data_IF_328012624526
#
_entry.id   IF_328012624526
#
_cell.length_a   1.000
_cell.length_b   1.000
_cell.length_c   1.000
_cell.angle_alpha   90.00
_cell.angle_beta   90.00
_cell.angle_gamma   90.00
#
_symmetry.space_group_name_H-M   'P 1'
#
loop_
_entity.id
_entity.type
_entity.pdbx_description
1 polymer ?
#
# COMPACT_ATOMS: atom_id res chain seq x y z
N UNK A 1 20.50 7.73 -30.73
CA UNK A 1 19.96 7.21 -29.38
C UNK A 1 18.42 7.71 -28.97
N UNK A 2 18.15 6.38 -29.04
CA UNK A 2 16.52 6.75 -28.50
C UNK A 2 16.15 6.95 -27.27
N UNK A 3 16.05 8.27 -26.97
CA UNK A 3 15.89 8.14 -25.09
C UNK A 3 14.21 8.28 -24.96
N UNK A 4 13.84 7.73 -23.88
CA UNK A 4 12.68 7.37 -23.30
C UNK A 4 11.97 8.53 -22.71
N UNK A 5 10.93 8.47 -22.83
CA UNK A 5 9.80 9.47 -21.82
C UNK A 5 10.29 9.46 -20.22
N UNK A 6 10.25 10.21 -19.41
CA UNK A 6 10.79 10.29 -18.36
C UNK A 6 9.38 9.86 -17.19
N UNK A 7 9.22 9.79 -16.50
CA UNK A 7 8.35 8.68 -15.62
C UNK A 7 6.98 9.38 -15.17
N UNK A 8 7.33 11.37 -15.01
CA UNK A 8 6.06 12.08 -15.33
C UNK A 8 6.36 13.35 -15.76
N UNK A 9 5.95 14.00 -16.51
CA UNK A 9 6.26 14.94 -17.44
C UNK A 9 6.73 16.50 -16.35
N UNK A 10 6.52 16.31 -15.48
CA UNK A 10 6.57 17.33 -14.44
C UNK A 10 8.08 17.27 -13.69
N UNK A 11 9.32 16.08 -14.20
CA UNK A 11 9.73 15.25 -13.57
C UNK A 11 11.17 15.57 -14.91
N UNK A 12 11.86 16.37 -14.78
CA UNK A 12 13.00 16.41 -15.37
C UNK A 12 14.64 16.15 -15.45
N UNK A 13 14.55 15.45 -14.01
CA UNK A 13 15.63 15.16 -13.41
C UNK A 13 16.03 13.88 -13.26
N UNK A 14 16.85 12.84 -12.83
CA UNK A 14 16.35 11.69 -12.12
C UNK A 14 16.22 12.14 -10.76
N UNK A 15 15.21 10.82 -10.22
CA UNK A 15 14.53 10.86 -8.79
C UNK A 15 15.94 10.37 -7.87
N UNK A 16 15.50 11.12 -6.53
CA UNK A 16 16.15 10.67 -5.64
C UNK A 16 15.26 10.85 -4.21
N UNK A 17 15.27 9.81 -3.82
CA UNK A 17 14.36 9.88 -2.44
C UNK A 17 14.29 8.71 -1.98
N UNK A 18 12.98 8.29 -1.03
CA UNK A 18 13.02 7.10 -0.01
C UNK A 18 11.68 6.82 0.23
N UNK A 19 11.28 6.21 0.59
CA UNK A 19 10.27 5.84 1.83
C UNK A 19 9.96 6.69 2.96
N UNK A 20 9.21 7.59 3.02
CA UNK A 20 9.07 8.22 4.44
C UNK A 20 7.60 8.20 5.03
N UNK A 21 7.80 7.85 6.08
CA UNK A 21 6.74 7.45 7.45
C UNK A 21 6.35 8.14 8.23
N UNK A 22 6.17 9.68 8.05
CA UNK A 22 5.90 10.78 9.10
C UNK A 22 4.63 10.26 9.77
N UNK A 23 3.68 9.63 9.62
CA UNK A 23 2.94 9.34 10.92
C UNK A 23 3.39 8.56 11.84
N UNK A 24 4.32 8.61 11.85
CA UNK A 24 5.08 7.54 13.66
C UNK A 24 5.79 8.67 14.36
N UNK A 25 5.91 10.10 13.61
CA UNK A 25 6.29 11.21 14.37
C UNK A 25 5.18 12.27 14.54
N UNK A 26 4.21 11.85 14.85
CA UNK A 26 3.21 13.06 14.71
C UNK A 26 3.21 13.46 16.14
N UNK A 27 3.67 13.41 17.21
CA UNK A 27 3.65 13.59 18.55
C UNK A 27 5.56 14.41 18.67
N UNK A 28 6.14 14.67 17.84
CA UNK A 28 7.18 15.53 17.42
C UNK A 28 6.88 16.31 16.80
N UNK A 29 6.15 17.69 16.59
CA UNK A 29 5.68 18.41 15.07
C UNK A 29 7.13 19.06 14.86
N UNK A 30 8.15 19.49 15.42
CA UNK A 30 9.29 19.99 14.62
C UNK A 30 9.56 18.77 13.78
N UNK A 31 9.67 18.01 13.99
CA UNK A 31 10.80 16.46 12.99
C UNK A 31 10.15 16.78 11.57
N UNK A 32 8.62 16.90 11.50
CA UNK A 32 8.61 16.78 9.53
C UNK A 32 9.01 17.67 9.13
N UNK A 33 9.38 19.10 9.76
CA UNK A 33 10.03 20.40 9.17
C UNK A 33 11.42 20.27 8.56
N UNK A 34 11.98 19.81 9.91
CA UNK A 34 13.94 19.55 9.88
C UNK A 34 14.06 17.88 8.86
N UNK A 35 13.34 17.41 8.93
CA UNK A 35 13.26 16.13 7.59
C UNK A 35 13.01 16.70 6.10
N UNK A 36 11.52 17.61 5.88
CA UNK A 36 11.75 18.28 4.76
C UNK A 36 13.56 19.25 4.77
N UNK A 37 13.65 20.25 5.39
CA UNK A 37 15.13 21.01 5.10
C UNK A 37 16.18 19.86 4.82
N UNK A 38 16.64 18.64 5.70
CA UNK A 38 17.34 17.84 5.19
C UNK A 38 17.44 17.07 4.09
N UNK A 39 15.91 17.26 3.87
CA UNK A 39 15.94 16.19 2.10
C UNK A 39 15.97 17.33 0.74
N UNK A 40 15.88 18.81 1.52
CA UNK A 40 16.40 20.13 0.23
C UNK A 40 17.49 19.83 0.31
N UNK A 41 18.17 19.54 1.49
CA UNK A 41 20.03 19.68 1.73
C UNK A 41 20.60 18.34 1.10
N UNK A 42 20.33 17.05 1.06
CA UNK A 42 20.34 15.94 0.51
C UNK A 42 20.36 15.63 -1.08
N UNK A 43 19.30 17.09 -1.36
CA UNK A 43 18.96 16.82 -3.17
C UNK A 43 17.92 15.92 -3.34
N UNK A 44 16.96 15.29 -2.67
CA UNK A 44 15.81 14.59 -2.45
C UNK A 44 14.50 15.27 -3.12
N UNK A 45 14.15 14.66 -4.02
CA UNK A 45 13.28 15.08 -4.92
C UNK A 45 11.80 14.14 -4.88
N UNK A 46 11.76 13.29 -3.90
CA UNK A 46 10.46 12.71 -4.14
C UNK A 46 10.71 11.63 -3.05
N UNK A 47 9.08 11.01 -2.43
CA UNK A 47 9.30 10.15 -1.31
C UNK A 47 7.76 9.16 -1.81
N UNK A 48 8.13 8.26 -1.08
CA UNK A 48 6.91 7.03 -1.01
C UNK A 48 6.39 7.59 0.24
N UNK A 49 4.90 7.84 0.02
CA UNK A 49 4.25 8.15 1.37
C UNK A 49 3.00 7.09 1.35
N UNK A 50 2.72 6.69 2.90
CA UNK A 50 1.35 5.92 2.94
C UNK A 50 1.60 4.38 3.12
N UNK A 51 2.60 3.66 2.99
CA UNK A 51 2.95 2.38 2.78
C UNK A 51 1.95 1.35 3.76
N UNK A 52 2.68 1.97 4.99
CA UNK A 52 1.97 1.15 5.74
C UNK A 52 1.30 1.88 7.09
N UNK A 53 0.26 2.89 6.39
CA UNK A 53 0.01 3.50 7.24
C UNK A 53 -2.14 3.23 7.26
N UNK A 54 -2.23 2.30 6.98
CA UNK A 54 -3.53 2.14 6.82
C UNK A 54 -4.44 2.21 8.56
N UNK A 55 -3.40 1.77 9.76
CA UNK A 55 -3.84 1.88 10.77
C UNK A 55 -3.87 3.43 11.34
N UNK A 56 -3.67 4.45 10.67
CA UNK A 56 -3.49 5.85 10.84
C UNK A 56 -4.66 6.03 9.68
N UNK A 57 -4.87 5.38 8.71
CA UNK A 57 -6.13 6.77 8.08
C UNK A 57 -7.17 5.47 8.38
N UNK A 58 -7.57 4.56 8.99
CA UNK A 58 -8.72 3.92 9.38
C UNK A 58 -8.37 3.49 10.47
N UNK A 59 -8.37 3.79 11.48
CA UNK A 59 -8.32 3.55 12.94
C UNK A 59 -9.20 2.37 13.74
N UNK A 60 -10.39 3.04 13.13
CA UNK A 60 -11.72 2.00 12.89
C UNK A 60 -12.47 2.05 11.94
N UNK A 61 -12.73 0.95 12.13
CA UNK A 61 -13.64 0.50 10.60
C UNK A 61 -14.64 1.46 10.60
N UNK A 62 -14.48 2.01 9.05
CA UNK A 62 -15.17 3.09 8.66
C UNK A 62 -14.75 4.82 9.24
N UNK A 63 -14.00 4.89 9.75
CA UNK A 63 -13.82 6.28 10.56
C UNK A 63 -12.29 6.47 10.01
N UNK A 64 -12.33 7.59 8.99
CA UNK A 64 -11.28 7.75 8.44
C UNK A 64 -10.51 8.86 9.16
N UNK A 65 -9.30 9.24 8.73
CA UNK A 65 -8.23 10.44 9.35
C UNK A 65 -7.17 10.24 8.17
N UNK A 66 -7.84 11.45 7.07
CA UNK A 66 -7.07 11.82 6.05
C UNK A 66 -6.12 13.50 6.10
N UNK A 67 -6.33 14.08 7.70
CA UNK A 67 -6.13 15.55 7.41
C UNK A 67 -4.27 15.49 7.91
N UNK A 68 -3.44 14.24 8.29
CA UNK A 68 -2.37 14.83 8.34
C UNK A 68 -1.56 14.26 7.18
N UNK A 69 -2.05 13.53 6.49
CA UNK A 69 -1.38 12.95 4.81
C UNK A 69 -1.77 14.22 4.31
N UNK A 70 -3.02 14.97 4.19
CA UNK A 70 -3.22 16.21 3.26
C UNK A 70 -1.77 17.25 3.65
N UNK A 71 -1.51 17.69 5.20
CA UNK A 71 -0.43 18.01 5.48
C UNK A 71 0.48 18.32 4.96
N UNK A 72 1.26 16.81 4.85
CA UNK A 72 2.41 16.09 4.61
C UNK A 72 2.65 16.40 3.09
N UNK A 73 1.29 15.98 2.43
CA UNK A 73 1.56 16.27 0.79
C UNK A 73 1.50 17.40 0.46
N UNK A 74 1.22 18.80 1.05
CA UNK A 74 1.02 19.93 1.19
C UNK A 74 2.56 20.81 1.47
N UNK A 75 3.31 20.09 2.58
CA UNK A 75 4.11 20.57 2.99
C UNK A 75 5.59 19.95 2.18
N UNK A 76 5.34 18.50 1.92
CA UNK A 76 6.22 18.09 0.44
C UNK A 76 6.46 18.74 -0.71
N UNK A 77 5.38 18.94 -1.18
CA UNK A 77 4.95 19.89 -2.55
C UNK A 77 5.51 21.56 -2.62
N UNK A 78 5.42 22.03 -1.01
CA UNK A 78 6.01 23.19 -1.16
C UNK A 78 7.38 23.28 -1.17
N UNK A 79 8.29 22.34 -0.42
CA UNK A 79 9.38 21.98 -0.50
C UNK A 79 9.91 21.37 -2.11
N UNK A 80 9.10 21.06 -3.04
CA UNK A 80 9.67 20.92 -4.33
C UNK A 80 9.62 19.54 -4.59
N UNK A 81 9.47 18.28 -3.36
CA UNK A 81 9.45 17.20 -3.38
C UNK A 81 7.93 16.25 -3.43
N UNK A 82 8.23 15.53 -4.92
CA UNK A 82 7.12 14.80 -5.33
C UNK A 82 6.83 13.18 -4.50
N UNK A 83 5.55 13.17 -4.65
CA UNK A 83 5.24 11.60 -3.88
C UNK A 83 4.50 10.95 -4.80
N UNK A 84 5.24 9.30 -4.64
CA UNK A 84 4.42 8.74 -5.29
C UNK A 84 3.75 8.03 -4.12
N UNK A 85 2.26 8.11 -4.10
CA UNK A 85 1.24 8.00 -3.18
C UNK A 85 0.94 6.30 -3.25
N UNK A 86 1.20 5.67 -1.86
CA UNK A 86 1.08 4.22 -1.68
C UNK A 86 -0.16 3.86 -1.04
N UNK A 87 -0.80 2.50 -2.19
CA UNK A 87 -1.89 2.14 -1.31
C UNK A 87 -1.44 0.98 0.19
N UNK A 88 -2.12 0.81 0.93
CA UNK A 88 -1.52 0.83 2.35
C UNK A 88 -1.99 -0.91 2.48
N UNK A 89 -2.55 -1.70 1.82
CA UNK A 89 -2.34 -3.49 1.80
C UNK A 89 -1.60 -3.87 2.27
N UNK A 90 0.23 -3.38 2.48
CA UNK A 90 0.91 -4.20 2.73
C UNK A 90 1.14 -4.82 4.44
N UNK A 91 -0.06 -3.87 5.38
CA UNK A 91 -0.23 -4.17 6.30
C UNK A 91 -1.69 -4.07 6.83
N UNK A 92 -2.60 -4.22 7.11
CA UNK A 92 -4.20 -4.28 7.70
C UNK A 92 -3.65 -3.86 9.16
N UNK A 93 -4.83 -2.60 9.68
CA UNK A 93 -4.88 -2.70 11.03
C UNK A 93 -5.14 -4.07 11.91
N UNK A 94 -5.11 -4.27 13.10
CA UNK A 94 -5.57 -5.13 13.93
C UNK A 94 -7.20 -5.62 14.31
N UNK A 95 -7.53 -4.39 13.68
CA UNK A 95 -9.62 -4.43 14.35
C UNK A 95 -10.15 -5.37 12.93
N UNK A 96 -9.01 -5.33 11.96
CA UNK A 96 -10.09 -5.80 10.57
C UNK A 96 -9.68 -7.17 10.86
N UNK A 97 -8.45 -7.79 11.38
CA UNK A 97 -7.74 -9.35 11.97
C UNK A 97 -8.61 -9.80 12.55
N UNK A 98 -8.72 -9.17 13.48
CA UNK A 98 -10.33 -9.24 14.82
C UNK A 98 -11.79 -9.42 14.50
N UNK A 99 -12.05 -8.90 13.84
CA UNK A 99 -13.35 -8.62 12.89
C UNK A 99 -13.60 -9.55 11.94
N UNK A 100 -12.30 -9.90 11.00
CA UNK A 100 -12.48 -10.49 9.79
C UNK A 100 -11.29 -11.92 9.42
N UNK A 101 -11.26 -12.82 10.58
CA UNK A 101 -10.48 -13.80 10.57
C UNK A 101 -9.88 -14.50 9.14
N UNK A 102 -10.97 -13.99 7.95
CA UNK A 102 -11.13 -14.76 6.99
C UNK A 102 -9.37 -13.75 6.09
N UNK A 103 -9.35 -12.71 6.60
CA UNK A 103 -8.36 -11.81 6.07
C UNK A 103 -6.40 -11.96 6.11
N UNK A 104 -6.29 -13.58 7.29
CA UNK A 104 -5.60 -13.94 7.55
C UNK A 104 -5.17 -15.25 6.71
N UNK A 105 -3.57 -15.08 6.66
CA UNK A 105 -3.10 -16.79 5.84
C UNK A 105 -3.34 -17.45 6.49
N UNK A 106 -3.45 -19.23 6.27
CA UNK A 106 -3.51 -20.37 6.09
C UNK A 106 -2.30 -20.84 5.90
N UNK A 107 -1.07 -21.06 6.66
CA UNK A 107 0.13 -21.70 6.07
C UNK A 107 0.25 -23.07 5.10
N UNK A 108 1.54 -23.39 4.51
CA UNK A 108 1.48 -24.66 4.07
C UNK A 108 1.33 -25.74 4.61
N UNK A 109 1.69 -25.93 6.10
CA UNK A 109 1.45 -26.78 7.08
C UNK A 109 0.00 -26.72 7.70
N UNK A 110 -0.82 -25.93 7.26
CA UNK A 110 -1.95 -25.62 6.98
C UNK A 110 -2.24 -24.83 9.01
N UNK A 111 -1.48 -24.43 9.03
CA UNK A 111 -1.67 -23.70 10.39
C UNK A 111 -2.34 -22.52 10.05
N UNK A 112 -2.90 -21.78 10.62
CA UNK A 112 -3.62 -20.82 10.60
C UNK A 112 -2.89 -19.43 11.04
N UNK A 113 -2.55 -18.43 10.49
CA UNK A 113 -2.00 -17.29 11.14
C UNK A 113 -2.59 -16.74 12.45
N UNK A 114 -2.01 -15.89 12.73
CA UNK A 114 -2.49 -14.90 13.88
C UNK A 114 -1.92 -13.34 13.16
N UNK A 115 -2.82 -12.59 13.95
CA UNK A 115 -2.81 -10.94 13.56
C UNK A 115 -1.19 -10.50 13.39
N UNK A 116 -0.32 -9.77 12.84
CA UNK A 116 1.07 -9.44 12.80
C UNK A 116 1.80 -9.71 11.67
N UNK A 117 2.99 -9.27 12.29
CA UNK A 117 3.75 -9.03 10.58
C UNK A 117 3.14 -8.17 9.95
N UNK A 118 3.67 -8.59 8.38
CA UNK A 118 3.65 -7.43 7.01
C UNK A 118 3.19 -8.61 6.02
N UNK A 119 2.56 -8.37 4.54
CA UNK A 119 2.63 -8.78 3.65
C UNK A 119 2.01 -10.12 3.52
N UNK A 120 1.11 -10.46 4.35
CA UNK A 120 0.44 -11.91 4.41
C UNK A 120 -1.10 -11.90 5.05
N UNK A 121 -1.47 -11.41 3.78
CA UNK A 121 -2.79 -11.07 3.62
C UNK A 121 -3.57 -12.34 2.69
N UNK A 122 -4.69 -13.07 2.97
CA UNK A 122 -5.11 -13.64 2.17
C UNK A 122 -5.44 -13.24 0.83
N UNK A 123 -5.10 -13.63 -0.27
CA UNK A 123 -5.57 -13.03 -1.78
C UNK A 123 -6.46 -13.41 -2.23
N UNK A 124 -7.33 -14.76 -1.62
CA UNK A 124 -8.97 -15.15 -1.74
C UNK A 124 -9.94 -14.17 -0.91
N UNK A 125 -9.72 -13.75 0.11
CA UNK A 125 -10.35 -12.85 1.04
C UNK A 125 -11.43 -12.20 0.37
N UNK A 126 -12.08 -12.23 0.18
CA UNK A 126 -13.27 -11.18 -0.80
C UNK A 126 -13.46 -9.51 0.49
N UNK A 127 -13.63 -9.99 1.47
CA UNK A 127 -13.37 -9.17 2.38
C UNK A 127 -12.11 -8.11 2.26
N UNK A 128 -10.74 -8.96 2.60
CA UNK A 128 -9.59 -8.02 2.09
C UNK A 128 -9.68 -7.14 1.16
N UNK A 129 -10.09 -7.63 -0.11
CA UNK A 129 -9.98 -7.18 -1.62
C UNK A 129 -11.58 -5.91 -1.67
N UNK A 130 -12.87 -5.88 -0.28
CA UNK A 130 -12.91 -5.15 -0.55
C UNK A 130 -13.00 -3.91 -0.02
N UNK A 131 -12.25 -4.03 1.44
CA UNK A 131 -11.29 -3.41 1.92
C UNK A 131 -10.89 -2.41 0.83
N UNK A 132 -9.34 -3.38 1.11
CA UNK A 132 -8.91 -2.40 -0.11
C UNK A 132 -9.15 -1.44 -1.49
N UNK A 133 -10.03 -2.20 -2.16
CA UNK A 133 -10.56 -1.57 -2.84
C UNK A 133 -11.24 -0.57 -2.26
N UNK A 134 -11.75 -0.13 -1.20
CA UNK A 134 -12.70 1.11 -0.15
C UNK A 134 -11.25 2.26 -0.19
N UNK A 135 -10.26 2.03 0.60
CA UNK A 135 -9.18 2.62 1.16
C UNK A 135 -8.36 3.17 -0.22
N UNK A 136 -8.19 2.25 -1.39
CA UNK A 136 -7.70 2.60 -2.82
C UNK A 136 -8.53 3.74 -3.53
N UNK A 137 -10.11 3.60 -3.89
CA UNK A 137 -10.70 4.62 -3.84
C UNK A 137 -10.83 5.70 -3.04
N UNK A 138 -10.83 5.98 -1.93
CA UNK A 138 -10.90 6.98 -1.18
C UNK A 138 -9.55 7.59 -0.98
N UNK A 139 -8.52 7.04 -1.54
CA UNK A 139 -7.03 7.78 -1.92
C UNK A 139 -7.35 8.93 -2.92
N UNK A 140 -7.53 7.89 -4.10
CA UNK A 140 -7.68 8.09 -5.82
C UNK A 140 -8.46 9.42 -5.28
N UNK A 141 -9.60 9.13 -4.81
CA UNK A 141 -10.84 10.63 -4.81
C UNK A 141 -10.41 11.54 -4.31
N UNK A 142 -9.73 11.38 -3.48
CA UNK A 142 -8.42 12.75 -2.75
C UNK A 142 -7.27 13.38 -3.24
N UNK A 143 -6.90 12.40 -3.41
CA UNK A 143 -5.33 12.52 -3.99
C UNK A 143 -4.87 12.60 -5.27
N UNK A 144 -5.66 12.01 -6.27
CA UNK A 144 -5.62 11.80 -7.57
C UNK A 144 -4.92 13.03 -8.54
N UNK A 145 -5.05 14.46 -7.88
CA UNK A 145 -5.36 15.32 -8.71
C UNK A 145 -3.79 15.71 -8.05
N UNK A 146 -3.65 15.96 -6.51
CA UNK A 146 -2.61 16.84 -5.87
C UNK A 146 -1.55 16.87 -6.55
N UNK A 147 -1.16 17.88 -6.71
CA UNK A 147 0.28 18.16 -7.16
C UNK A 147 1.52 17.28 -7.06
N UNK A 148 1.34 16.99 -5.96
CA UNK A 148 2.29 16.09 -5.65
C UNK A 148 2.89 14.83 -5.99
N UNK A 149 2.03 14.68 -6.24
CA UNK A 149 2.25 13.04 -6.59
C UNK A 149 1.67 12.70 -8.01
N UNK A 150 2.98 11.58 -8.38
CA UNK A 150 3.12 11.58 -9.36
C UNK A 150 2.78 9.61 -10.29
N UNK A 151 2.40 9.12 -9.21
CA UNK A 151 2.36 8.30 -9.48
C UNK A 151 1.93 6.88 -7.84
N UNK A 152 1.01 6.11 -8.40
CA UNK A 152 0.85 5.11 -6.80
C UNK A 152 1.96 3.72 -6.52
N UNK A 153 2.25 3.75 -5.78
CA UNK A 153 3.17 2.52 -5.21
C UNK A 153 2.33 1.43 -4.90
N UNK A 154 1.81 0.37 -5.31
CA UNK A 154 0.65 -0.12 -5.37
C UNK A 154 1.29 -1.37 -4.16
N UNK A 155 0.29 -1.47 -2.57
CA UNK A 155 0.42 -1.97 -1.84
C UNK A 155 2.34 -2.10 -1.16
N UNK A 156 2.60 -3.28 -1.10
CA UNK A 156 4.30 -3.58 -0.69
C UNK A 156 4.50 -4.60 -0.87
N UNK A 157 6.17 -5.43 -1.53
CA UNK A 157 6.32 -6.27 -1.57
C UNK A 157 5.75 -7.35 -1.55
N UNK A 158 5.01 -7.30 -2.79
CA UNK A 158 3.97 -8.68 -2.66
C UNK A 158 5.00 -10.08 -2.50
N UNK A 159 4.21 -10.94 -1.67
CA UNK A 159 5.01 -12.48 -1.72
C UNK A 159 4.36 -13.09 -0.69
N UNK A 160 4.71 -14.55 -1.10
CA UNK A 160 4.34 -16.10 0.13
C UNK A 160 2.93 -15.77 -0.59
N UNK A 161 1.92 -16.76 0.49
CA UNK A 161 1.39 -17.82 -0.29
C UNK A 161 -0.06 -17.93 0.89
N UNK A 162 -1.49 -18.55 0.65
CA UNK A 162 -2.06 -18.57 1.18
C UNK A 162 -2.70 -19.91 1.20
N UNK A 163 -2.98 -21.06 2.07
CA UNK A 163 -3.55 -22.33 1.97
C UNK A 163 -4.74 -22.71 2.49
N UNK A 164 -5.65 -21.46 2.86
CA UNK A 164 -6.86 -21.93 3.08
C UNK A 164 -7.87 -22.38 2.09
N UNK A 165 -9.19 -22.66 2.68
CA UNK A 165 -10.11 -22.99 1.60
C UNK A 165 -10.75 -22.38 0.78
N UNK A 166 -10.62 -20.89 0.71
CA UNK A 166 -11.20 -20.23 -0.53
C UNK A 166 -9.66 -19.96 -1.23
N UNK A 167 -8.96 -20.17 -1.35
CA UNK A 167 -7.40 -20.06 -1.81
C UNK A 167 -7.14 -21.60 -2.38
N UNK A 168 -8.13 -22.70 -2.36
CA UNK A 168 -7.48 -24.03 -2.83
C UNK A 168 -9.09 -23.89 -3.47
N UNK A 169 -10.03 -23.47 -3.11
CA UNK A 169 -11.72 -23.50 -3.94
C UNK A 169 -11.03 -22.45 -5.84
N UNK A 170 -10.10 -21.51 -5.17
CA UNK A 170 -9.47 -20.31 -6.30
C UNK A 170 -8.42 -21.93 -7.34
N UNK A 171 -7.80 -22.19 -6.58
CA UNK A 171 -6.98 -23.26 -7.28
C UNK A 171 -7.62 -23.83 -7.74
N UNK A 172 -8.59 -24.74 -7.82
CA UNK A 172 -8.89 -25.57 -8.16
C UNK A 172 -10.17 -25.41 -9.77
N UNK A 173 -10.27 -23.92 -9.11
CA UNK A 173 -11.19 -23.19 -10.65
C UNK A 173 -10.08 -22.63 -11.37
N UNK A 174 -8.61 -22.62 -11.30
CA UNK A 174 -7.49 -22.04 -11.99
C UNK A 174 -7.18 -23.17 -12.44
N UNK A 175 -7.30 -24.40 -11.98
CA UNK A 175 -7.19 -25.89 -12.91
C UNK A 175 -8.05 -26.50 -13.46
N UNK A 176 -9.31 -26.25 -13.38
CA UNK A 176 -10.27 -26.90 -14.00
C UNK A 176 -10.25 -25.98 -15.50
N UNK A 177 -9.96 -25.03 -15.51
CA UNK A 177 -10.05 -23.42 -16.43
C UNK A 177 -8.66 -23.73 -17.21
N UNK A 178 -7.30 -24.05 -16.70
CA UNK A 178 -6.31 -24.53 -17.21
C UNK A 178 -6.47 -25.86 -18.15
N UNK A 179 -6.29 -27.00 -17.75
CA UNK A 179 -6.31 -28.06 -17.66
C UNK A 179 -7.91 -28.79 -18.86
N UNK A 180 -8.58 -28.11 -18.15
CA UNK A 180 -10.58 -28.20 -18.80
C UNK A 180 -10.86 -29.66 -18.37
N UNK A 181 -10.06 -30.90 -18.53
CA UNK A 181 -10.40 -32.44 -18.37
C UNK A 181 -9.33 -32.56 -17.13
N UNK A 182 -9.66 -33.90 -16.86
CA UNK A 182 -8.59 -34.32 -15.44
C UNK A 182 -7.81 -35.60 -16.11
N UNK A 183 -8.12 -36.07 -17.33
CA UNK A 183 -6.99 -36.72 -18.27
C UNK A 183 -5.93 -35.56 -18.75
N UNK A 184 -6.12 -34.40 -19.05
CA UNK A 184 -5.08 -33.28 -19.47
C UNK A 184 -4.21 -33.25 -18.01
N UNK A 185 -5.00 -33.40 -16.76
CA UNK A 185 -4.60 -32.88 -15.32
C UNK A 185 -3.42 -33.76 -14.95
N UNK A 186 -3.66 -35.44 -14.77
CA UNK A 186 -2.97 -36.27 -14.47
C UNK A 186 -1.69 -37.11 -15.45
#
# INVERSE_FOLDING_TARGET
MNKFAPLHPKVSTLLHGADYNPEQWENDPDIIDKDIAMMQQAKCNVMSVGIFSWAKLEPREGVFNFAWLDTILDKLYAAGIHVFLATPSGARPAWMSQRYPQVLRVGRDRVPALHGGRHNHCMSSPVYREKTLKINTLLAERYSSHPAVLGWHISNEYGGECHCDLCQNRFRDWLKARYQTLENLN
#
